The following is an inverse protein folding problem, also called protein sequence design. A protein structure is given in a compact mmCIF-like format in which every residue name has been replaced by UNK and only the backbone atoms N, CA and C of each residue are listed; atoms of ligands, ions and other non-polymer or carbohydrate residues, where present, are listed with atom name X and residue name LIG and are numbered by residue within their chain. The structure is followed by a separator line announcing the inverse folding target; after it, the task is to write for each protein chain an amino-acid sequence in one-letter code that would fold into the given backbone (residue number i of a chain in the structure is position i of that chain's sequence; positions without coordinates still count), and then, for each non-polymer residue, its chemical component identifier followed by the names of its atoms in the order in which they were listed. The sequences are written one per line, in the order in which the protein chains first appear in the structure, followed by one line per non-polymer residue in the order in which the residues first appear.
data_IF_880640202951
#
_entry.id   IF_880640202951
#
_cell.length_a   1.000
_cell.length_b   1.000
_cell.length_c   1.000
_cell.angle_alpha   90.00
_cell.angle_beta   90.00
_cell.angle_gamma   90.00
#
_symmetry.space_group_name_H-M   'P 1'
#
loop_
_entity.id
_entity.type
_entity.pdbx_description
1 polymer ?
#
# COMPACT_ATOMS: atom_id res chain seq x y z
N UNK A 1 -10.43 7.56 -31.54
CA UNK A 1 -9.99 6.89 -30.27
C UNK A 1 -10.50 7.87 -29.17
N UNK A 2 -11.69 7.10 -28.00
CA UNK A 2 -12.21 8.88 -27.42
C UNK A 2 -10.83 9.03 -26.17
N UNK A 3 -10.53 9.93 -25.45
CA UNK A 3 -9.65 10.12 -24.96
C UNK A 3 -9.73 9.69 -23.77
N UNK A 4 -8.67 9.33 -23.20
CA UNK A 4 -8.89 9.01 -21.55
C UNK A 4 -8.87 9.90 -20.60
N UNK A 5 -10.40 10.06 -20.00
CA UNK A 5 -10.77 11.51 -19.15
C UNK A 5 -10.23 10.86 -17.58
N UNK A 6 -9.50 12.52 -17.15
CA UNK A 6 -9.14 12.10 -15.67
C UNK A 6 -9.78 11.55 -14.86
N UNK A 7 -11.28 11.08 -15.12
CA UNK A 7 -11.73 10.65 -14.09
C UNK A 7 -11.80 9.05 -14.31
N UNK A 8 -10.96 8.39 -15.48
CA UNK A 8 -11.27 7.28 -15.74
C UNK A 8 -10.21 6.44 -15.01
N UNK A 9 -9.07 7.16 -15.34
CA UNK A 9 -7.71 7.47 -14.40
C UNK A 9 -8.02 6.98 -13.00
N UNK A 10 -8.88 8.10 -12.40
CA UNK A 10 -8.85 8.11 -10.56
C UNK A 10 -10.02 6.78 -10.50
N UNK A 11 -10.80 6.49 -11.47
CA UNK A 11 -11.82 5.08 -11.38
C UNK A 11 -10.95 4.04 -11.27
N UNK A 12 -10.09 3.92 -12.33
CA UNK A 12 -8.99 3.00 -12.21
C UNK A 12 -7.99 2.87 -11.01
N UNK A 13 -7.69 3.78 -10.41
CA UNK A 13 -6.54 3.99 -9.45
C UNK A 13 -7.74 3.48 -8.16
N UNK A 14 -8.60 3.80 -8.12
CA UNK A 14 -8.94 3.58 -6.16
C UNK A 14 -10.10 1.91 -6.78
N UNK A 15 -10.39 2.05 -7.97
CA UNK A 15 -11.17 0.91 -7.89
C UNK A 15 -10.03 -0.74 -7.80
N UNK A 16 -8.69 -0.21 -8.41
CA UNK A 16 -7.77 -1.37 -8.24
C UNK A 16 -6.84 -1.23 -6.90
N UNK A 17 -6.59 -0.32 -6.84
CA UNK A 17 -5.21 -0.09 -5.81
C UNK A 17 -5.98 0.22 -4.30
N UNK A 18 -7.87 0.62 -3.53
CA UNK A 18 -8.31 0.42 -2.70
C UNK A 18 -9.81 -0.36 -2.71
N UNK A 19 -10.29 -1.27 -1.77
CA UNK A 19 -11.45 -1.56 -1.43
C UNK A 19 -12.41 -1.10 -1.88
N UNK A 20 -12.61 0.38 -2.30
CA UNK A 20 -13.61 1.25 -2.02
C UNK A 20 -14.46 0.69 -3.38
N UNK A 21 -15.24 0.22 -3.28
CA UNK A 21 -16.22 0.32 -4.72
C UNK A 21 -16.28 1.21 -5.49
N UNK A 22 -15.79 1.22 -6.83
CA UNK A 22 -15.56 2.32 -8.28
C UNK A 22 -15.83 1.48 -9.41
N UNK A 23 -16.98 1.65 -9.66
CA UNK A 23 -17.24 1.29 -11.01
C UNK A 23 -16.01 2.00 -12.11
N UNK A 24 -15.17 0.94 -12.44
CA UNK A 24 -14.33 0.96 -13.47
C UNK A 24 -15.04 1.14 -14.67
N UNK A 25 -14.96 2.08 -15.64
CA UNK A 25 -15.79 2.12 -16.60
C UNK A 25 -15.28 1.63 -18.24
N UNK A 26 -13.90 1.98 -17.91
CA UNK A 26 -12.72 1.62 -18.85
C UNK A 26 -11.60 0.77 -18.66
N UNK A 27 -11.72 -0.25 -19.07
CA UNK A 27 -10.60 -1.49 -19.43
C UNK A 27 -9.39 -1.59 -20.46
N UNK A 28 -8.63 -0.34 -20.26
CA UNK A 28 -7.61 -0.52 -21.76
C UNK A 28 -6.35 -0.08 -21.11
N UNK A 29 -4.91 -0.27 -21.90
CA UNK A 29 -3.81 0.45 -21.34
C UNK A 29 -3.84 2.06 -21.19
N UNK A 30 -4.53 2.45 -21.82
CA UNK A 30 -4.77 4.19 -21.43
C UNK A 30 -5.44 4.64 -20.67
N UNK A 31 -6.68 3.68 -19.62
CA UNK A 31 -6.77 3.83 -18.47
C UNK A 31 -6.50 3.49 -17.46
N UNK A 32 -5.39 2.43 -17.98
CA UNK A 32 -4.48 1.80 -16.79
C UNK A 32 -3.06 2.99 -16.23
N UNK A 33 -3.03 3.55 -17.37
CA UNK A 33 -1.90 4.85 -17.58
C UNK A 33 -1.91 5.68 -16.40
N UNK A 34 -3.03 5.99 -17.02
CA UNK A 34 -4.48 6.90 -15.98
C UNK A 34 -4.23 6.67 -15.01
N UNK A 35 -4.51 5.39 -14.05
CA UNK A 35 -4.79 5.38 -12.72
C UNK A 35 -3.08 5.12 -12.66
N UNK A 36 -2.22 4.18 -13.00
CA UNK A 36 -1.17 4.48 -12.54
C UNK A 36 -0.94 5.84 -11.91
N UNK A 37 -0.75 7.02 -12.82
CA UNK A 37 -0.47 8.26 -12.46
C UNK A 37 -1.41 9.32 -11.43
N UNK A 38 -2.35 8.38 -11.52
CA UNK A 38 -3.36 8.74 -10.22
C UNK A 38 -3.23 8.07 -8.51
N UNK A 39 -2.44 6.89 -9.01
CA UNK A 39 -2.07 6.46 -7.48
C UNK A 39 -1.90 6.82 -6.26
N UNK A 40 -0.73 7.86 -6.44
CA UNK A 40 -0.39 9.09 -5.19
C UNK A 40 -1.86 9.21 -4.67
N UNK A 41 -3.24 9.75 -5.36
CA UNK A 41 -3.92 10.49 -4.89
C UNK A 41 -4.75 9.20 -3.83
N UNK A 42 -4.76 7.51 -4.30
CA UNK A 42 -5.25 7.21 -3.88
C UNK A 42 -4.45 6.36 -2.50
N UNK A 43 -3.01 6.77 -2.79
CA UNK A 43 -2.27 6.39 -1.23
C UNK A 43 -2.80 7.46 0.09
N UNK A 44 -2.75 9.02 -0.55
CA UNK A 44 -3.22 10.07 0.08
C UNK A 44 -4.15 9.45 0.81
N UNK A 45 -5.80 9.17 0.21
CA UNK A 45 -6.74 9.03 0.28
C UNK A 45 -6.38 7.82 1.64
N UNK A 46 -5.76 6.63 1.89
CA UNK A 46 -5.40 5.60 2.30
C UNK A 46 -4.46 6.30 3.63
N UNK A 47 -3.40 6.42 3.64
CA UNK A 47 -2.85 7.57 4.22
C UNK A 47 -3.69 8.66 5.38
N UNK A 48 -4.57 9.42 4.86
CA UNK A 48 -5.21 10.04 5.89
C UNK A 48 -6.54 9.48 6.52
N UNK A 49 -7.01 8.71 6.03
CA UNK A 49 -7.78 7.00 6.64
C UNK A 49 -6.54 6.76 7.63
N UNK A 50 -5.54 6.65 7.67
CA UNK A 50 -4.86 5.70 8.50
C UNK A 50 -4.18 7.10 9.38
N UNK A 51 -3.43 7.87 9.47
CA UNK A 51 -3.82 8.67 10.09
C UNK A 51 -4.88 9.63 11.03
N UNK A 52 -5.98 9.46 10.64
CA UNK A 52 -7.29 9.38 10.90
C UNK A 52 -7.31 8.92 12.06
N UNK A 53 -7.59 7.37 12.09
CA UNK A 53 -7.36 6.39 12.83
C UNK A 53 -6.55 6.43 13.75
N UNK A 54 -5.21 6.23 13.88
CA UNK A 54 -4.18 6.80 14.98
C UNK A 54 -4.98 7.71 15.69
N UNK A 55 -4.92 9.72 14.84
CA UNK A 55 -5.28 10.26 15.70
C UNK A 55 -6.90 10.24 16.89
N UNK A 56 -7.39 9.12 16.19
CA UNK A 56 -8.97 9.49 16.84
C UNK A 56 -8.22 8.33 18.16
N UNK A 57 -7.52 7.49 17.90
CA UNK A 57 -7.22 6.59 19.36
C UNK A 57 -6.58 7.56 20.14
N UNK A 58 -5.63 8.20 20.11
CA UNK A 58 -4.72 8.80 20.92
C UNK A 58 -5.31 9.89 21.47
N UNK A 59 -6.50 10.51 20.73
CA UNK A 59 -7.85 11.29 21.46
C UNK A 59 -8.34 10.31 22.42
N UNK A 60 -8.46 9.35 22.39
CA UNK A 60 -9.21 8.73 23.00
C UNK A 60 -8.67 8.00 24.23
N UNK A 61 -6.86 8.74 24.01
CA UNK A 61 -6.04 8.01 25.63
C UNK A 61 -5.38 7.08 25.10
N UNK A 62 -5.38 6.60 23.88
CA UNK A 62 -4.93 5.51 23.54
C UNK A 62 -3.29 5.66 23.40
N UNK A 63 -1.87 4.62 23.68
CA UNK A 63 -0.77 5.04 24.01
C UNK A 63 -0.15 4.56 22.25
N UNK A 64 0.77 5.46 22.15
CA UNK A 64 1.20 5.85 20.83
C UNK A 64 1.74 4.03 20.35
N UNK A 65 2.12 2.95 20.49
CA UNK A 65 2.06 1.79 19.89
C UNK A 65 0.84 1.27 19.56
N UNK A 66 0.22 1.38 20.11
CA UNK A 66 -1.43 1.08 19.90
C UNK A 66 -1.98 1.95 19.05
N UNK A 67 -2.00 3.04 18.82
CA UNK A 67 -1.93 4.21 17.43
C UNK A 67 -1.62 3.93 16.20
N UNK A 68 0.02 3.26 16.34
CA UNK A 68 1.06 3.47 15.32
C UNK A 68 0.32 2.26 14.60
N UNK A 69 0.29 0.54 15.83
CA UNK A 69 -0.45 -0.38 14.95
C UNK A 69 -1.81 -0.64 14.27
N UNK A 70 -2.27 0.21 14.32
CA UNK A 70 -3.67 0.89 14.02
C UNK A 70 -3.53 1.63 12.79
N UNK A 71 -2.66 2.04 12.71
CA UNK A 71 -2.26 3.06 11.54
C UNK A 71 -1.45 2.14 10.56
N UNK A 72 -0.59 0.97 10.85
CA UNK A 72 0.01 0.26 10.21
C UNK A 72 -1.20 -0.37 9.35
N UNK A 73 -2.35 -0.94 10.05
CA UNK A 73 -3.42 -2.02 9.68
C UNK A 73 -3.97 -1.26 8.75
N UNK A 74 -4.63 -0.28 8.84
CA UNK A 74 -5.13 0.47 7.90
C UNK A 74 -5.11 -0.20 6.43
N UNK A 75 -4.13 0.39 5.79
CA UNK A 75 -3.55 0.39 4.47
C UNK A 75 -3.61 -1.12 4.43
N UNK A 76 -3.56 -1.99 4.93
CA UNK A 76 -4.08 -3.70 4.60
C UNK A 76 -5.13 -3.67 4.35
N UNK A 77 -6.18 -3.03 5.33
CA UNK A 77 -7.38 -3.47 5.52
C UNK A 77 -7.70 -3.08 4.13
N UNK A 78 -7.66 -1.63 3.89
CA UNK A 78 -8.07 -0.80 3.06
C UNK A 78 -7.41 -1.19 1.31
N UNK A 79 -6.74 -1.87 0.94
CA UNK A 79 -6.06 -2.61 0.15
C UNK A 79 -5.79 -3.82 0.25
N UNK A 80 -7.22 -4.49 0.75
CA UNK A 80 -7.50 -5.89 0.96
C UNK A 80 -5.88 -6.61 0.98
N UNK A 81 -5.00 -6.19 1.51
CA UNK A 81 -3.59 -6.89 1.44
C UNK A 81 -2.87 -7.20 0.43
N UNK A 82 -3.13 -6.13 -0.67
CA UNK A 82 -2.34 -6.46 -2.01
C UNK A 82 -1.10 -6.06 -1.87
N UNK A 83 -0.77 -4.92 -1.61
CA UNK A 83 0.46 -4.51 -0.92
C UNK A 83 1.80 -5.20 0.02
N UNK A 84 1.04 -6.30 0.51
CA UNK A 84 1.46 -7.08 1.42
C UNK A 84 1.77 -8.70 1.14
N UNK A 85 0.41 -8.98 0.11
CA UNK A 85 0.70 -10.23 -0.45
C UNK A 85 1.75 -10.12 -1.74
N UNK A 86 1.91 -9.27 -2.40
CA UNK A 86 2.94 -9.23 -3.33
C UNK A 86 4.33 -8.20 -2.65
N UNK A 87 4.36 -8.21 -1.63
CA UNK A 87 5.98 -7.93 -1.04
C UNK A 87 5.77 -9.70 -0.36
N UNK A 88 5.30 -10.33 0.28
CA UNK A 88 5.63 -11.54 0.50
C UNK A 88 5.44 -12.40 -0.44
N UNK A 89 5.33 -12.58 -1.52
CA UNK A 89 5.66 -13.37 -2.84
C UNK A 89 6.86 -12.96 -3.58
N UNK A 90 6.93 -11.56 -3.71
CA UNK A 90 8.90 -10.99 -4.04
C UNK A 90 9.91 -11.85 -2.96
N UNK A 91 9.63 -11.32 -1.69
CA UNK A 91 10.54 -11.95 -1.20
C UNK A 91 10.63 -14.04 -1.16
N UNK A 92 9.41 -14.34 -1.17
CA UNK A 92 9.26 -15.91 -1.45
C UNK A 92 9.87 -16.38 -2.91
N UNK A 93 9.62 -15.71 -3.95
CA UNK A 93 10.12 -15.78 -5.11
C UNK A 93 11.79 -15.47 -5.54
N UNK A 94 12.37 -14.43 -4.98
CA UNK A 94 13.43 -13.71 -4.81
C UNK A 94 14.63 -14.78 -3.46
N UNK A 95 13.84 -15.14 -2.38
CA UNK A 95 14.37 -15.91 -1.71
C UNK A 95 14.70 -17.30 -1.56
N UNK A 96 14.03 -18.51 -2.15
CA UNK A 96 14.04 -19.54 -3.51
C UNK A 96 15.35 -19.94 -3.74
N UNK A 97 16.10 -18.90 -4.34
CA UNK A 97 17.40 -19.16 -5.25
C UNK A 97 17.07 -19.51 -6.42
N UNK A 98 15.90 -19.74 -6.64
CA UNK A 98 15.60 -20.27 -8.24
C UNK A 98 15.98 -20.01 -9.47
N UNK A 99 15.86 -20.50 -10.91
CA UNK A 99 16.07 -19.73 -12.20
C UNK A 99 14.44 -18.76 -12.33
N UNK A 100 14.59 -17.77 -12.99
CA UNK A 100 13.48 -16.52 -12.88
C UNK A 100 12.30 -17.58 -13.32
N UNK A 101 12.01 -18.30 -13.91
CA UNK A 101 10.75 -19.23 -14.34
C UNK A 101 10.31 -19.72 -13.09
N UNK A 102 11.08 -20.31 -12.29
CA UNK A 102 10.74 -21.08 -11.31
C UNK A 102 10.36 -20.05 -10.15
N UNK A 103 11.32 -19.37 -9.73
CA UNK A 103 11.12 -17.42 -9.22
C UNK A 103 9.28 -17.28 -9.16
N UNK A 104 8.79 -17.08 -10.20
CA UNK A 104 7.62 -16.54 -10.97
C UNK A 104 6.73 -17.52 -10.73
N UNK A 105 7.03 -18.94 -11.12
CA UNK A 105 6.42 -19.86 -10.41
C UNK A 105 6.10 -19.62 -9.12
N UNK A 106 6.95 -19.77 -8.04
CA UNK A 106 6.56 -19.25 -6.79
C UNK A 106 5.65 -18.34 -6.24
N UNK A 107 5.87 -16.80 -6.81
CA UNK A 107 5.36 -15.90 -6.77
C UNK A 107 3.48 -15.68 -6.54
N UNK A 108 3.33 -16.56 -8.24
CA UNK A 108 1.82 -17.17 -8.27
C UNK A 108 0.99 -18.40 -7.55
N UNK A 109 2.01 -18.86 -6.46
CA UNK A 109 1.58 -19.93 -5.75
C UNK A 109 0.46 -18.89 -4.56
N UNK A 110 -0.85 -19.42 -4.00
CA UNK A 110 -1.32 -19.04 -3.43
C UNK A 110 -1.27 -19.21 -1.41
N UNK A 111 -0.15 -20.06 -1.64
CA UNK A 111 0.70 -20.59 -0.33
C UNK A 111 2.21 -19.50 -0.26
N UNK A 112 2.15 -18.93 1.18
CA UNK A 112 2.96 -18.00 1.63
C UNK A 112 4.29 -18.75 2.05
N UNK A 113 5.66 -18.78 2.40
CA UNK A 113 7.12 -19.06 2.55
C UNK A 113 7.17 -18.68 3.51
N UNK A 114 8.70 -19.30 3.91
CA UNK A 114 9.24 -18.52 5.17
C UNK A 114 9.76 -16.95 4.74
N UNK A 115 10.50 -17.16 3.79
CA UNK A 115 10.89 -15.61 3.33
C UNK A 115 9.69 -14.89 3.27
N UNK A 116 8.38 -14.92 2.53
CA UNK A 116 7.16 -13.93 3.04
C UNK A 116 6.66 -13.94 4.48
N UNK A 117 6.79 -14.69 5.16
CA UNK A 117 6.53 -14.69 6.48
C UNK A 117 7.41 -13.53 7.40
N UNK A 118 8.90 -14.09 7.11
CA UNK A 118 9.71 -12.84 7.63
C UNK A 118 9.54 -11.94 7.22
N UNK A 119 9.60 -11.19 6.01
CA UNK A 119 9.70 -10.05 5.28
C UNK A 119 8.30 -9.48 5.69
N UNK A 120 7.76 -9.85 6.17
CA UNK A 120 6.45 -9.12 6.39
C UNK A 120 6.23 -8.84 7.91
N UNK A 121 6.55 -9.89 8.97
CA UNK A 121 7.36 -9.95 10.28
C UNK A 121 7.88 -8.69 10.60
N UNK A 122 9.10 -8.57 9.64
CA UNK A 122 10.00 -7.47 10.02
C UNK A 122 9.84 -5.93 9.34
N UNK A 123 8.59 -6.15 8.12
CA UNK A 123 8.50 -4.88 7.87
C UNK A 123 7.66 -4.51 8.81
N UNK A 124 6.41 -5.24 9.02
CA UNK A 124 5.33 -4.16 9.86
C UNK A 124 5.82 -3.86 11.14
N UNK A 125 6.32 -4.93 12.04
CA UNK A 125 7.07 -4.46 13.21
C UNK A 125 8.27 -2.88 13.17
N UNK A 126 8.88 -2.89 11.92
CA UNK A 126 9.55 -1.59 11.82
C UNK A 126 8.17 -0.81 11.50
N UNK A 127 7.85 -0.67 10.72
CA UNK A 127 6.79 0.15 10.38
C UNK A 127 5.88 0.70 11.47
N UNK A 128 5.21 -0.35 12.42
CA UNK A 128 4.83 -0.14 13.49
C UNK A 128 5.63 0.70 14.30
N UNK A 129 6.86 0.37 15.22
CA UNK A 129 8.19 0.92 15.53
C UNK A 129 8.26 2.14 15.42
N UNK A 130 8.34 2.83 13.88
CA UNK A 130 8.86 3.96 13.82
C UNK A 130 7.48 4.85 13.58
N UNK A 131 6.16 4.26 13.91
CA UNK A 131 5.01 5.56 13.67
C UNK A 131 4.86 5.16 15.16
N UNK A 132 5.08 4.83 16.04
CA UNK A 132 5.23 4.59 17.19
C UNK A 132 5.85 5.74 17.61
N UNK A 133 7.19 5.84 18.02
CA UNK A 133 8.35 7.04 17.92
C UNK A 133 7.84 8.29 17.37
N UNK A 134 7.13 8.04 16.29
CA UNK A 134 6.94 9.14 15.57
C UNK A 134 5.69 10.02 16.40
N UNK A 135 4.55 9.50 16.45
CA UNK A 135 3.42 9.76 17.53
C UNK A 135 4.00 9.92 19.11
N UNK A 136 4.97 9.15 19.57
CA UNK A 136 5.73 10.26 20.90
C UNK A 136 6.52 11.02 20.89
N UNK A 137 6.72 11.41 19.80
CA UNK A 137 7.58 12.50 19.67
C UNK A 137 6.03 13.68 19.18
N UNK A 138 5.55 13.75 18.09
CA UNK A 138 4.06 14.30 18.33
C UNK A 138 2.68 13.18 17.08
N UNK A 139 1.92 13.86 17.81
CA UNK A 139 0.16 13.36 17.26
C UNK A 139 0.57 13.81 15.44
N UNK A 140 1.20 15.40 15.02
CA UNK A 140 1.47 15.70 13.72
C UNK A 140 2.70 14.85 13.15
N UNK A 141 3.76 14.70 14.13
CA UNK A 141 4.72 13.70 12.99
C UNK A 141 4.14 12.48 12.76
N UNK A 142 3.39 11.60 13.28
CA UNK A 142 3.00 10.72 13.17
C UNK A 142 1.71 10.45 11.77
N UNK A 143 0.99 11.10 12.14
CA UNK A 143 -0.47 11.76 11.37
C UNK A 143 0.88 11.89 9.88
N UNK A 144 1.65 13.35 9.57
CA UNK A 144 2.49 13.49 8.47
C UNK A 144 3.46 12.26 8.51
N UNK A 145 3.84 11.33 8.95
CA UNK A 145 4.47 10.15 8.53
C UNK A 145 3.38 8.79 7.89
N UNK A 146 2.36 9.13 8.54
CA UNK A 146 1.37 8.16 7.64
C UNK A 146 1.04 8.79 6.43
N UNK A 147 0.90 9.77 6.09
CA UNK A 147 0.58 10.35 4.87
C UNK A 147 1.71 10.15 3.86
N UNK A 148 2.64 10.96 4.62
CA UNK A 148 3.47 10.53 3.58
C UNK A 148 4.13 9.51 2.74
N UNK A 149 4.25 8.31 3.92
CA UNK A 149 4.64 7.02 3.82
C UNK A 149 3.44 6.66 2.37
N UNK A 150 2.41 6.25 2.33
CA UNK A 150 1.44 6.04 2.15
C UNK A 150 0.72 6.68 0.56
N UNK A 151 1.93 7.78 0.06
CA UNK A 151 1.37 9.02 -0.61
C UNK A 151 2.73 7.94 -1.64
N UNK A 152 4.12 8.57 -1.11
CA UNK A 152 5.02 8.08 -1.89
C UNK A 152 5.45 6.61 -2.38
N UNK A 153 4.88 5.47 -1.33
CA UNK A 153 4.66 4.07 -1.97
C UNK A 153 3.42 3.88 -2.92
N UNK A 154 2.75 4.79 -3.48
CA UNK A 154 2.47 4.57 -4.66
C UNK A 154 2.95 5.88 -6.04
N UNK A 155 3.67 6.22 -5.66
CA UNK A 155 4.91 6.80 -6.59
C UNK A 155 5.60 5.71 -6.98
N UNK A 156 6.00 4.39 -6.78
CA UNK A 156 6.94 3.26 -7.00
C UNK A 156 5.97 2.96 -8.44
N UNK A 157 4.48 2.68 -8.10
CA UNK A 157 3.96 2.38 -9.90
C UNK A 157 4.09 3.36 -10.92
N UNK A 158 4.26 4.61 -10.72
CA UNK A 158 4.24 5.38 -11.86
C UNK A 158 5.96 5.56 -12.16
N UNK A 159 6.66 4.57 -11.37
CA UNK A 159 8.50 4.73 -11.71
C UNK A 159 8.13 3.23 -12.52
N UNK A 160 7.65 2.12 -11.91
CA UNK A 160 7.49 0.82 -12.85
C UNK A 160 6.67 0.46 -13.78
N UNK A 161 5.65 1.64 -13.71
CA UNK A 161 4.84 2.25 -15.76
C UNK A 161 5.16 2.85 -16.03
N UNK A 162 6.80 3.17 -15.81
CA UNK A 162 7.85 3.99 -17.23
C UNK A 162 7.35 3.27 -18.38
N UNK A 163 7.31 3.46 -19.83
CA UNK A 163 7.65 2.84 -21.16
C UNK A 163 9.42 2.40 -20.81
N UNK A 164 9.34 1.12 -20.95
CA UNK A 164 10.84 0.33 -21.20
C UNK A 164 10.49 -0.41 -22.58
#
# INVERSE_FOLDING_TARGET
MSTTSPLDGLRFAFGTLTVIPVRVTRWDREAARGGMLCAPLAGLAVGAAAAGLGLVLLFLGAGAPLAAVATVAVPAVLTRGLHLDGLADTADGLGSGKPAEDALRIMKQSDIGPFGVITLVLALLAQAAALAQAYDASWARGACAAVVSATVARLALTLAARAG
#
